data_IF_716644786832
#
_entry.id   IF_716644786832
#
_cell.length_a   1.000
_cell.length_b   1.000
_cell.length_c   1.000
_cell.angle_alpha   90.00
_cell.angle_beta   90.00
_cell.angle_gamma   90.00
#
_symmetry.space_group_name_H-M   'P 1'
#
loop_
_entity.id
_entity.type
_entity.pdbx_description
1 polymer ?
#
# COMPACT_ATOMS: atom_id res chain seq x y z
N UNK A 1 12.28 10.16 4.17
CA UNK A 1 11.15 9.58 3.21
C UNK A 1 11.76 8.43 1.60
N UNK A 2 12.74 9.50 0.87
CA UNK A 2 13.40 8.46 0.24
C UNK A 2 14.25 7.23 0.65
N UNK A 3 14.71 7.73 1.47
CA UNK A 3 15.87 6.40 2.68
C UNK A 3 15.15 5.51 3.09
N UNK A 4 13.69 5.62 3.32
CA UNK A 4 12.67 4.80 3.75
C UNK A 4 12.32 3.99 2.80
N UNK A 5 11.72 4.58 1.98
CA UNK A 5 10.76 3.64 0.26
C UNK A 5 12.69 2.46 0.17
N UNK A 6 13.74 3.56 -0.08
CA UNK A 6 14.48 2.67 -0.13
C UNK A 6 14.93 1.26 0.28
N UNK A 7 15.19 1.55 1.28
CA UNK A 7 15.21 0.43 2.75
C UNK A 7 13.96 -0.83 2.70
N UNK A 8 12.95 -0.06 2.24
CA UNK A 8 11.42 -1.27 2.28
C UNK A 8 12.24 -1.84 0.54
N UNK A 9 12.64 -1.26 0.28
CA UNK A 9 12.77 -2.08 -1.41
C UNK A 9 13.44 -3.51 -0.99
N UNK A 10 15.13 -3.02 -0.46
CA UNK A 10 15.77 -3.84 -0.02
C UNK A 10 15.47 -4.88 0.58
N UNK A 11 14.98 -4.74 2.04
CA UNK A 11 14.20 -6.08 2.44
C UNK A 11 13.17 -6.57 1.53
N UNK A 12 12.03 -6.20 1.08
CA UNK A 12 11.02 -6.50 0.07
C UNK A 12 11.49 -8.05 -0.91
N UNK A 13 12.54 -7.63 -1.27
CA UNK A 13 13.16 -8.49 -2.47
C UNK A 13 13.79 -9.65 -2.23
N UNK A 14 13.84 -9.55 -0.87
CA UNK A 14 14.93 -10.33 -0.18
C UNK A 14 13.96 -11.02 0.56
N UNK A 15 12.81 -11.41 0.79
CA UNK A 15 11.12 -12.27 1.28
C UNK A 15 11.16 -13.45 -0.01
N UNK A 16 10.47 -14.32 0.91
CA UNK A 16 9.88 -15.40 0.00
C UNK A 16 8.74 -14.50 -0.93
N UNK A 17 8.94 -15.28 -1.86
CA UNK A 17 7.60 -14.56 -2.84
C UNK A 17 6.39 -14.73 -2.32
N UNK A 18 5.71 -15.69 -1.84
CA UNK A 18 4.48 -15.76 -0.87
C UNK A 18 4.56 -14.80 0.35
N UNK A 19 5.36 -14.50 0.56
CA UNK A 19 5.58 -13.21 1.91
C UNK A 19 5.56 -11.98 1.66
N UNK A 20 6.12 -11.46 0.25
CA UNK A 20 6.31 -10.20 -0.79
C UNK A 20 4.56 -10.11 -0.92
N UNK A 21 3.68 -11.02 -1.27
CA UNK A 21 2.45 -11.51 -1.48
C UNK A 21 1.70 -11.21 -0.53
N UNK A 22 1.70 -11.63 0.74
CA UNK A 22 0.62 -11.18 1.53
C UNK A 22 1.23 -9.85 2.21
N UNK A 23 2.29 -9.26 2.24
CA UNK A 23 2.23 -7.88 2.27
C UNK A 23 1.92 -6.79 1.47
N UNK A 24 1.49 -7.22 0.11
CA UNK A 24 0.97 -6.62 -0.94
C UNK A 24 -0.61 -6.72 -0.46
N UNK A 25 -0.99 -7.87 -0.19
CA UNK A 25 -2.39 -8.32 -0.04
C UNK A 25 -3.08 -6.99 1.47
N UNK A 26 -1.64 -6.97 2.51
CA UNK A 26 -1.89 -5.95 3.97
C UNK A 26 -2.04 -4.82 3.28
N UNK A 27 -1.08 -4.65 2.13
CA UNK A 27 -1.37 -2.96 1.84
C UNK A 27 -2.79 -2.51 1.17
N UNK A 28 -3.12 -3.51 0.18
CA UNK A 28 -4.57 -3.32 -0.69
C UNK A 28 -5.42 -3.07 0.39
N UNK A 29 -5.82 -4.53 1.66
CA UNK A 29 -6.48 -4.06 2.79
C UNK A 29 -6.85 -2.92 3.06
N UNK A 30 -5.76 -2.56 3.70
CA UNK A 30 -5.61 -1.36 4.27
C UNK A 30 -6.49 -0.06 2.98
N UNK A 31 -5.68 0.11 1.89
CA UNK A 31 -6.44 1.10 1.09
C UNK A 31 -7.90 0.87 0.65
N UNK A 32 -8.40 -0.60 0.63
CA UNK A 32 -9.95 -0.73 0.37
C UNK A 32 -10.75 0.36 0.97
N UNK A 33 -10.71 0.77 2.40
CA UNK A 33 -11.17 1.83 2.46
C UNK A 33 -11.35 2.87 2.36
N UNK A 34 -9.90 3.54 1.72
CA UNK A 34 -9.73 4.74 1.30
C UNK A 34 -10.62 4.73 -0.67
N UNK A 35 -10.54 3.31 -0.86
CA UNK A 35 -11.46 3.33 -2.66
C UNK A 35 -12.71 3.29 -2.26
N UNK A 36 -13.03 2.89 -1.49
CA UNK A 36 -14.85 2.72 -0.87
C UNK A 36 -14.83 3.80 -0.31
N UNK A 37 -14.29 4.80 0.16
CA UNK A 37 -14.76 5.96 0.32
C UNK A 37 -14.28 6.99 -1.22
N UNK A 38 -13.80 6.84 -1.85
CA UNK A 38 -13.01 7.43 -2.83
C UNK A 38 -14.30 7.69 -4.01
N UNK A 39 -14.63 6.26 -4.23
CA UNK A 39 -15.86 5.90 -5.02
C UNK A 39 -17.15 6.50 -4.51
N UNK A 40 -17.22 6.98 -3.46
CA UNK A 40 -18.82 7.31 -3.08
C UNK A 40 -18.74 9.19 -3.28
N UNK A 41 -17.51 9.67 -2.76
CA UNK A 41 -16.55 11.13 -2.66
C UNK A 41 -15.45 11.56 -4.04
N UNK A 42 -15.34 10.73 -4.64
CA UNK A 42 -14.65 10.78 -6.19
C UNK A 42 -15.09 12.14 -6.52
N UNK A 43 -15.79 13.09 -6.73
CA UNK A 43 -15.52 14.55 -7.14
C UNK A 43 -15.52 15.51 -5.90
N UNK A 44 -15.07 15.32 -4.74
CA UNK A 44 -14.85 16.04 -3.47
C UNK A 44 -13.64 15.50 -2.63
N UNK A 45 -13.11 14.68 -3.05
CA UNK A 45 -11.67 14.75 -2.25
C UNK A 45 -10.81 13.69 -3.47
N UNK A 46 -9.85 13.86 -2.82
CA UNK A 46 -8.51 13.63 -3.44
C UNK A 46 -8.44 11.91 -2.80
N UNK A 47 -8.01 11.07 -3.40
CA UNK A 47 -7.53 9.64 -3.08
C UNK A 47 -7.14 9.32 -1.54
N UNK A 48 -5.68 10.74 -1.38
CA UNK A 48 -5.13 10.84 0.05
C UNK A 48 -5.94 11.36 0.52
N UNK A 49 -6.64 12.71 0.91
CA UNK A 49 -7.79 12.70 2.16
C UNK A 49 -8.82 11.37 1.76
N UNK A 50 -9.44 10.69 0.84
CA UNK A 50 -10.48 9.79 0.81
C UNK A 50 -9.71 8.92 1.82
N UNK A 51 -8.04 8.52 1.72
CA UNK A 51 -7.34 7.19 2.61
C UNK A 51 -7.85 7.53 3.77
N UNK A 52 -6.93 9.17 4.33
CA UNK A 52 -6.61 9.35 5.54
C UNK A 52 -8.18 10.17 6.77
N UNK A 53 -9.11 10.29 5.97
CA UNK A 53 -10.33 9.98 6.22
C UNK A 53 -10.86 8.26 6.78
N UNK A 54 -10.73 7.77 5.73
CA UNK A 54 -11.10 6.48 5.77
C UNK A 54 -10.43 5.33 7.12
N UNK A 55 -9.00 5.47 6.76
CA UNK A 55 -8.06 4.55 7.45
C UNK A 55 -7.82 5.18 9.03
N UNK A 56 -8.02 4.87 9.82
CA UNK A 56 -7.83 5.27 11.32
C UNK A 56 -6.85 4.78 11.78
N UNK A 57 -6.36 5.08 12.46
CA UNK A 57 -4.85 5.14 13.33
C UNK A 57 -4.51 3.70 14.08
N UNK A 58 -6.30 3.47 14.26
CA UNK A 58 -6.21 1.94 14.92
C UNK A 58 -6.21 0.58 13.47
N UNK A 59 -6.24 1.02 12.06
CA UNK A 59 -6.28 0.18 11.54
C UNK A 59 -4.87 0.32 10.37
N UNK A 60 -4.40 1.46 10.67
CA UNK A 60 -2.88 1.57 10.32
C UNK A 60 -1.47 0.83 11.08
N UNK A 61 -2.05 1.10 12.47
CA UNK A 61 -1.07 -0.13 13.48
C UNK A 61 -1.59 -1.52 12.90
N UNK A 62 -2.72 -1.70 12.57
CA UNK A 62 -2.86 -3.15 12.39
C UNK A 62 -2.26 -3.59 11.31
N UNK A 63 -1.98 -3.12 10.22
CA UNK A 63 -1.51 -3.16 9.08
C UNK A 63 0.27 -3.52 9.09
N UNK A 64 0.34 -2.01 10.32
CA UNK A 64 2.19 -2.53 10.62
C UNK A 64 2.13 -3.88 11.73
N UNK A 65 1.51 -4.24 12.40
CA UNK A 65 1.58 -5.52 13.27
C UNK A 65 1.63 -6.47 12.20
N UNK A 66 0.85 -6.48 11.10
CA UNK A 66 0.63 -7.65 10.34
C UNK A 66 1.77 -7.35 9.30
N UNK A 67 2.06 -6.85 8.83
CA UNK A 67 3.30 -6.73 8.03
C UNK A 67 4.51 -6.79 8.55
N UNK A 68 5.03 -6.63 10.10
CA UNK A 68 5.73 -7.29 11.01
C UNK A 68 5.92 -8.13 11.10
N UNK A 69 4.40 -9.22 11.29
CA UNK A 69 4.52 -10.49 11.78
C UNK A 69 5.23 -11.29 10.34
N UNK A 70 4.96 -10.91 9.33
CA UNK A 70 5.29 -11.87 7.91
C UNK A 70 6.81 -11.75 7.51
N UNK A 71 7.17 -11.06 8.08
CA UNK A 71 8.91 -10.60 8.13
C UNK A 71 9.69 -11.78 9.30
N UNK A 72 10.54 -12.98 8.47
CA UNK A 72 10.72 -13.80 8.77
C UNK A 72 12.09 -13.78 10.39
N UNK A 73 11.70 -14.81 11.46
CA UNK A 73 12.02 -15.23 12.71
C UNK A 73 13.73 -13.99 12.53
N UNK A 74 14.10 -14.39 11.76
CA UNK A 74 15.92 -14.16 11.52
C UNK A 74 16.18 -12.78 11.87
N UNK A 75 14.79 -12.34 11.63
CA UNK A 75 15.23 -10.36 11.35
C UNK A 75 14.55 -10.46 13.03
N UNK A 76 15.62 -9.32 13.84
CA UNK A 76 15.20 -8.70 14.86
C UNK A 76 13.54 -7.89 14.91
N UNK A 77 12.97 -8.16 15.84
CA UNK A 77 11.77 -7.55 16.19
C UNK A 77 11.89 -5.87 15.52
N UNK A 78 12.75 -5.17 16.02
CA UNK A 78 13.44 -3.54 15.85
C UNK A 78 13.24 -3.35 14.30
N UNK A 79 13.89 -4.62 13.54
CA UNK A 79 14.29 -4.42 12.32
C UNK A 79 12.64 -4.74 11.51
N UNK A 80 11.97 -5.77 11.78
CA UNK A 80 10.41 -5.71 11.37
C UNK A 80 9.64 -4.89 11.69
N UNK A 81 10.01 -4.18 12.72
CA UNK A 81 8.70 -2.39 12.60
C UNK A 81 9.59 -1.74 11.73
N UNK A 82 11.04 -1.51 11.70
CA UNK A 82 11.59 -0.78 11.03
C UNK A 82 10.76 -0.82 9.10
N UNK A 83 10.92 -1.72 8.72
CA UNK A 83 9.84 -2.40 7.35
C UNK A 83 8.92 -2.18 7.18
N UNK A 84 7.94 -2.76 8.15
CA UNK A 84 6.04 -2.17 8.85
C UNK A 84 6.19 -0.51 8.38
N UNK A 85 7.27 -0.25 9.66
CA UNK A 85 7.03 1.28 8.87
C UNK A 85 7.37 1.66 7.54
N UNK A 86 8.35 1.48 7.08
CA UNK A 86 8.40 2.02 5.53
C UNK A 86 7.46 1.31 4.36
N UNK A 87 6.85 0.30 4.89
CA UNK A 87 5.88 -0.04 3.90
C UNK A 87 4.50 1.26 4.09
N UNK A 88 4.11 1.95 5.03
CA UNK A 88 3.15 3.00 5.74
C UNK A 88 3.73 4.38 5.00
N UNK A 89 4.88 4.49 4.95
CA UNK A 89 5.90 5.57 4.58
C UNK A 89 5.34 5.75 3.10
N UNK A 90 5.48 4.12 2.56
CA UNK A 90 5.49 4.33 0.45
C UNK A 90 4.18 4.54 0.38
N UNK A 91 2.94 4.00 1.23
CA UNK A 91 1.69 4.08 0.95
C UNK A 91 1.36 5.79 0.97
N UNK A 92 1.93 5.98 1.91
CA UNK A 92 1.18 7.76 2.37
C UNK A 92 2.13 8.25 1.59
N UNK A 93 2.81 8.12 0.81
CA UNK A 93 3.84 9.28 -0.39
C UNK A 93 3.71 9.56 -1.06
N UNK A 94 3.69 10.75 -1.45
CA UNK A 94 2.94 11.85 -2.69
C UNK A 94 3.22 10.98 -4.25
N UNK A 95 4.38 10.33 -4.26
CA UNK A 95 4.87 9.56 -5.00
C UNK A 95 3.89 8.21 -5.21
N UNK A 96 3.31 7.67 -4.81
CA UNK A 96 2.37 6.30 -4.69
C UNK A 96 1.04 7.15 -4.72
N UNK A 97 0.60 8.30 -3.66
CA UNK A 97 -0.38 7.73 -4.24
C UNK A 97 -0.79 8.58 -5.90
N UNK A 98 -0.19 9.56 -6.06
CA UNK A 98 -0.28 10.56 -7.12
C UNK A 98 -0.58 9.59 -8.26
N UNK A 99 0.56 9.00 -8.62
CA UNK A 99 0.72 7.63 -9.48
C UNK A 99 -0.47 6.41 -9.19
N UNK A 100 -1.32 6.36 -8.41
CA UNK A 100 -2.13 5.59 -7.68
C UNK A 100 -3.34 6.36 -8.36
N UNK A 101 -3.44 7.72 -7.52
CA UNK A 101 -4.59 8.29 -8.15
C UNK A 101 -4.61 8.50 -9.93
N UNK A 102 -3.64 8.67 -10.58
CA UNK A 102 -3.73 8.71 -11.83
C UNK A 102 -4.32 7.20 -12.41
N UNK A 103 -4.07 6.49 -11.85
CA UNK A 103 -4.32 4.99 -12.89
C UNK A 103 -6.11 5.03 -12.41
N UNK A 104 -6.44 5.07 -11.10
CA UNK A 104 -7.51 4.52 -10.76
C UNK A 104 -8.49 5.48 -11.16
N UNK A 105 -8.15 7.33 -11.49
CA UNK A 105 -9.38 8.04 -12.22
C UNK A 105 -9.43 7.08 -13.72
N UNK A 106 -8.93 6.40 -13.85
CA UNK A 106 -9.24 5.61 -15.65
C UNK A 106 -9.89 4.62 -15.54
N UNK A 107 -10.09 4.05 -14.11
CA UNK A 107 -11.23 2.76 -14.17
C UNK A 107 -12.61 3.41 -14.21
N UNK A 108 -13.37 2.75 -14.97
CA UNK A 108 -14.73 2.83 -15.78
C UNK A 108 -15.53 1.70 -14.74
N UNK A 109 -16.24 2.14 -13.71
CA UNK A 109 -16.95 0.65 -12.79
C UNK A 109 -18.11 1.41 -12.26
N UNK A 110 -19.00 0.87 -12.15
CA UNK A 110 -20.66 1.63 -12.16
C UNK A 110 -20.74 0.99 -10.52
N UNK A 111 -20.18 -0.04 -9.86
CA UNK A 111 -20.61 -0.66 -8.65
C UNK A 111 -19.26 -0.33 -7.90
N UNK A 112 -19.36 -0.53 -6.51
CA UNK A 112 -18.40 -0.24 -5.47
C UNK A 112 -17.47 -1.38 -5.30
N UNK A 113 -18.06 -2.13 -5.70
CA UNK A 113 -16.91 -4.14 -5.37
C UNK A 113 -16.37 -3.92 -6.55
N UNK A 114 -16.67 -3.98 -7.62
CA UNK A 114 -16.26 -4.09 -9.21
C UNK A 114 -15.38 -2.68 -9.15
N UNK A 115 -14.80 -1.09 -8.55
CA UNK A 115 -14.40 -0.29 -8.57
C UNK A 115 -13.31 -0.89 -7.59
N UNK A 116 -13.24 -0.96 -6.19
CA UNK A 116 -12.59 -1.91 -5.50
C UNK A 116 -11.68 -2.69 -6.15
N UNK A 117 -12.01 -3.41 -6.16
CA UNK A 117 -11.73 -4.97 -7.14
C UNK A 117 -10.58 -4.35 -8.55
N UNK A 118 -10.77 -3.44 -8.92
CA UNK A 118 -9.64 -2.96 -10.27
C UNK A 118 -8.67 -1.96 -9.30
N UNK A 119 -9.05 -1.15 -8.41
CA UNK A 119 -8.11 -0.16 -7.94
C UNK A 119 -6.73 -1.31 -6.89
N UNK A 120 -7.83 -2.37 -6.36
CA UNK A 120 -6.48 -2.82 -5.82
C UNK A 120 -5.21 -4.14 -6.60
N UNK A 121 -6.33 -4.11 -7.78
CA UNK A 121 -5.02 -4.58 -8.98
C UNK A 121 -4.54 -3.51 -9.29
N UNK A 122 -4.85 -2.44 -9.70
CA UNK A 122 -3.34 -0.98 -9.74
C UNK A 122 -2.63 -0.94 -8.72
N UNK A 123 -3.30 -1.00 -7.51
CA UNK A 123 -2.39 -1.07 -6.52
C UNK A 123 -1.17 -2.35 -6.24
N UNK A 124 -1.38 -3.34 -6.70
CA UNK A 124 -0.71 -4.29 -7.08
C UNK A 124 -0.01 -4.33 -8.16
N UNK A 125 -0.17 -3.93 -9.20
CA UNK A 125 0.78 -3.59 -10.47
C UNK A 125 1.59 -2.07 -9.68
N UNK A 126 1.42 -1.18 -9.31
CA UNK A 126 1.86 0.23 -8.83
C UNK A 126 3.34 -0.56 -8.08
N UNK A 127 2.91 -1.32 -7.07
CA UNK A 127 3.81 -1.86 -6.35
C UNK A 127 5.21 -2.53 -6.80
N UNK A 128 4.65 -3.29 -7.96
CA UNK A 128 5.50 -4.42 -8.59
C UNK A 128 6.29 -3.25 -9.22
N UNK A 129 5.45 -2.26 -10.43
CA UNK A 129 6.46 -1.87 -10.94
C UNK A 129 7.09 -0.82 -10.31
N UNK A 130 7.20 -0.10 -8.87
CA UNK A 130 8.07 0.87 -8.21
C UNK A 130 9.19 -0.62 -7.94
N UNK A 131 8.85 -1.75 -7.53
CA UNK A 131 10.08 -2.86 -7.56
C UNK A 131 10.97 -2.92 -8.17
N UNK A 132 10.87 -3.01 -9.63
CA UNK A 132 11.04 -3.54 -10.42
C UNK A 132 12.12 -2.52 -11.07
N UNK A 133 11.49 -1.28 -10.83
CA UNK A 133 12.53 0.34 -10.64
C UNK A 133 13.67 0.51 -9.82
N UNK A 134 13.71 0.08 -8.83
CA UNK A 134 14.25 0.24 -7.80
C UNK A 134 15.23 -0.57 -7.35
N UNK A 135 15.40 -1.69 -8.30
CA UNK A 135 16.21 -3.19 -8.64
C UNK A 135 17.16 -3.05 -9.63
N UNK A 136 16.83 -2.44 -10.06
CA UNK A 136 17.95 -2.39 -11.87
C UNK A 136 18.50 -1.09 -11.92
#
# INVERSE_FOLDING_TARGET
>A
MLAAILKFFELFTKLPKSVQEQIINAIILTLTFGFKRFFKKKKEEDLRKATEEAVTPQQWKGTVAAVSSLVPSIYSQKKKDEFANSVIELIRSNTFIKELSTRIEKINANDEEAYVALCSIETKKLIIEMLEKNTN
#
